data_IF_520770755578
#
_entry.id   IF_520770755578
#
_cell.length_a   1.000
_cell.length_b   1.000
_cell.length_c   1.000
_cell.angle_alpha   90.00
_cell.angle_beta   90.00
_cell.angle_gamma   90.00
#
_symmetry.space_group_name_H-M   'P 1'
#
loop_
_entity.id
_entity.type
_entity.pdbx_description
1 polymer ?
#
# COMPACT_ATOMS: atom_id res chain seq x y z
N UNK A 1 -38.01 0.40 36.02
CA UNK A 1 -38.27 0.06 34.30
C UNK A 1 -37.20 -0.87 33.87
N UNK A 2 -37.65 -2.15 33.17
CA UNK A 2 -36.84 -3.39 33.42
C UNK A 2 -35.79 -3.19 32.29
N UNK A 3 -34.70 -3.68 32.89
CA UNK A 3 -33.59 -3.52 31.80
C UNK A 3 -33.60 -4.06 30.87
N UNK A 4 -34.46 -5.06 30.33
CA UNK A 4 -34.95 -5.60 29.14
C UNK A 4 -35.96 -4.44 28.13
N UNK A 5 -36.50 -4.29 29.06
CA UNK A 5 -37.39 -3.12 27.64
C UNK A 5 -36.68 -1.75 27.44
N UNK A 6 -35.35 -1.36 27.86
CA UNK A 6 -34.42 -0.09 27.57
C UNK A 6 -33.47 -1.07 26.69
N UNK A 7 -32.61 -2.56 26.89
CA UNK A 7 -32.08 -2.63 25.82
C UNK A 7 -32.54 -2.98 24.28
N UNK A 8 -34.39 -3.50 24.58
CA UNK A 8 -34.96 -3.85 23.62
C UNK A 8 -35.00 -1.99 22.58
N UNK A 9 -35.14 -1.39 23.33
CA UNK A 9 -35.48 -0.07 22.53
C UNK A 9 -34.23 0.07 22.48
N UNK A 10 -32.96 0.06 22.72
CA UNK A 10 -31.79 0.29 22.34
C UNK A 10 -31.50 -0.35 21.31
N UNK A 11 -31.64 -1.62 21.18
CA UNK A 11 -32.00 -2.74 20.13
C UNK A 11 -32.17 -1.77 18.50
N UNK A 12 -33.31 -1.65 18.85
CA UNK A 12 -34.93 -0.72 17.63
C UNK A 12 -33.59 0.02 17.21
N UNK A 13 -32.84 0.90 18.02
CA UNK A 13 -32.61 2.30 17.61
C UNK A 13 -31.60 2.24 16.81
N UNK A 14 -30.61 1.02 17.10
CA UNK A 14 -29.44 0.81 16.29
C UNK A 14 -29.85 0.02 15.47
N UNK A 15 -30.86 -0.54 14.74
CA UNK A 15 -31.19 -1.36 13.67
C UNK A 15 -32.32 -0.11 13.04
N UNK A 16 -32.24 1.08 12.98
CA UNK A 16 -33.39 1.88 12.98
C UNK A 16 -34.83 1.73 12.71
N UNK A 17 -35.38 0.98 13.57
CA UNK A 17 -36.69 0.57 13.81
C UNK A 17 -37.56 1.54 14.91
N UNK A 18 -38.65 1.63 14.67
CA UNK A 18 -40.07 2.63 15.56
C UNK A 18 -39.48 1.91 17.01
N UNK A 19 -38.98 2.92 18.02
CA UNK A 19 -39.16 2.88 19.39
C UNK A 19 -39.86 2.82 20.19
N UNK A 20 -40.60 1.81 20.79
CA UNK A 20 -41.46 1.79 21.92
C UNK A 20 -41.71 2.95 23.02
N UNK A 21 -39.95 2.95 23.53
CA UNK A 21 -40.06 3.76 24.51
C UNK A 21 -39.52 5.41 24.19
N UNK A 22 -40.08 5.93 24.71
CA UNK A 22 -39.64 7.43 24.85
C UNK A 22 -38.10 7.87 24.95
N UNK A 23 -37.85 8.29 24.37
CA UNK A 23 -35.99 9.00 24.00
C UNK A 23 -35.18 8.92 25.27
N UNK A 24 -35.54 9.96 26.34
CA UNK A 24 -35.16 10.71 27.03
C UNK A 24 -35.23 9.62 28.21
N UNK A 25 -36.32 8.66 28.82
CA UNK A 25 -36.43 7.92 29.27
C UNK A 25 -35.75 6.95 29.17
N UNK A 26 -35.11 6.40 28.34
CA UNK A 26 -33.77 5.50 27.56
C UNK A 26 -32.30 6.11 28.57
N UNK A 27 -32.07 7.00 28.02
CA UNK A 27 -31.00 7.50 28.04
C UNK A 27 -31.30 8.33 29.73
N UNK A 28 -32.26 8.68 30.04
CA UNK A 28 -32.24 8.87 31.80
C UNK A 28 -31.72 7.05 32.78
N UNK A 29 -32.08 6.39 32.14
CA UNK A 29 -31.93 5.03 32.62
C UNK A 29 -30.75 4.48 32.12
N UNK A 30 -29.97 4.77 31.32
CA UNK A 30 -28.47 4.49 30.84
C UNK A 30 -27.74 5.30 31.52
N UNK A 31 -28.13 6.43 31.57
CA UNK A 31 -26.83 7.22 32.53
C UNK A 31 -26.89 6.94 33.83
N UNK A 32 -27.61 6.30 34.56
CA UNK A 32 -27.19 5.27 36.03
C UNK A 32 -27.49 4.16 36.06
N UNK A 33 -27.66 3.14 35.05
CA UNK A 33 -27.15 1.49 35.21
C UNK A 33 -25.93 1.26 34.54
N UNK A 34 -24.99 0.62 35.31
CA UNK A 34 -23.68 0.26 34.84
C UNK A 34 -23.85 -1.28 33.46
N UNK A 35 -25.07 -1.91 33.71
CA UNK A 35 -25.19 -2.97 32.92
C UNK A 35 -26.08 -2.69 31.68
N UNK A 36 -26.62 -1.42 31.31
CA UNK A 36 -27.38 -1.37 30.45
C UNK A 36 -25.78 -0.12 29.89
N UNK A 37 -25.14 0.62 29.83
CA UNK A 37 -24.04 1.07 30.10
C UNK A 37 -22.90 0.45 29.09
N UNK A 38 -22.70 -1.14 29.66
CA UNK A 38 -21.79 -2.03 29.45
C UNK A 38 -22.56 -3.29 28.36
N UNK A 39 -23.64 -3.27 28.45
CA UNK A 39 -24.61 -3.86 27.44
C UNK A 39 -24.26 -2.92 25.58
N UNK A 40 -24.68 -1.84 26.01
CA UNK A 40 -24.49 -1.12 24.82
C UNK A 40 -23.29 -0.79 24.06
N UNK A 41 -21.96 -0.29 25.10
CA UNK A 41 -20.81 -0.91 24.80
C UNK A 41 -20.47 -1.54 24.36
N UNK A 42 -20.80 -2.93 24.40
CA UNK A 42 -20.79 -4.52 23.23
C UNK A 42 -21.14 -4.17 22.36
N UNK A 43 -22.46 -3.93 22.39
CA UNK A 43 -23.22 -3.97 21.06
C UNK A 43 -22.67 -3.59 20.02
N UNK A 44 -22.45 -1.89 20.52
CA UNK A 44 -21.83 -0.95 19.49
C UNK A 44 -20.28 -1.36 18.99
N UNK A 45 -19.52 -1.89 19.86
CA UNK A 45 -18.57 -2.47 19.47
C UNK A 45 -18.87 -3.41 18.55
N UNK A 46 -19.34 -4.38 18.59
CA UNK A 46 -19.38 -5.87 18.23
C UNK A 46 -20.36 -5.28 16.25
N UNK A 47 -20.95 -4.18 16.04
CA UNK A 47 -21.48 -3.15 15.48
C UNK A 47 -20.24 -3.04 14.55
N UNK A 48 -19.86 -1.98 14.81
CA UNK A 48 -18.50 -1.84 14.53
C UNK A 48 -17.47 -2.79 13.84
N UNK A 49 -17.23 -3.55 14.59
CA UNK A 49 -16.21 -4.83 13.90
C UNK A 49 -16.84 -5.49 12.61
N UNK A 50 -18.37 -5.83 13.08
CA UNK A 50 -18.98 -6.08 11.48
C UNK A 50 -19.33 -5.24 10.19
N UNK A 51 -19.41 -4.02 10.48
CA UNK A 51 -19.04 -2.33 9.56
C UNK A 51 -18.01 -2.66 9.04
N UNK A 52 -16.68 -2.84 9.72
CA UNK A 52 -15.09 -2.65 9.25
C UNK A 52 -14.94 -3.80 8.34
N UNK A 53 -15.70 -4.85 8.59
CA UNK A 53 -15.13 -6.15 7.76
C UNK A 53 -16.01 -6.56 6.47
N UNK A 54 -17.08 -5.40 6.75
CA UNK A 54 -18.02 -5.45 5.65
C UNK A 54 -17.40 -4.48 4.37
N UNK A 55 -17.33 -5.22 3.08
CA UNK A 55 -16.99 -4.33 1.58
C UNK A 55 -17.64 -3.45 1.83
N UNK A 56 -17.89 -2.05 1.28
CA UNK A 56 -18.90 -1.01 1.58
C UNK A 56 -19.26 -1.49 0.39
N UNK A 57 -20.59 -1.06 -0.14
CA UNK A 57 -21.45 -1.07 -1.39
C UNK A 57 -20.76 -0.30 -2.13
N UNK A 58 -20.40 -0.01 -3.70
CA UNK A 58 -19.60 0.83 -4.49
C UNK A 58 -20.70 2.29 -4.41
N UNK A 59 -19.62 3.02 -4.10
CA UNK A 59 -20.40 4.69 -3.71
C UNK A 59 -21.36 4.91 -4.78
N UNK A 60 -22.17 5.59 -4.46
CA UNK A 60 -23.29 6.06 -5.54
C UNK A 60 -22.37 7.42 -6.34
N UNK A 61 -22.51 6.98 -7.18
CA UNK A 61 -21.88 8.50 -8.03
C UNK A 61 -22.06 9.67 -7.07
N UNK A 62 -21.05 10.75 -7.19
CA UNK A 62 -21.27 12.04 -6.42
C UNK A 62 -21.33 12.25 -5.19
N UNK A 63 -22.25 11.28 -4.16
CA UNK A 63 -22.12 11.42 -2.66
C UNK A 63 -20.61 10.90 -2.39
N UNK A 64 -20.14 10.09 -2.71
CA UNK A 64 -18.60 9.97 -1.96
C UNK A 64 -17.59 11.15 -2.02
N UNK A 65 -17.66 12.04 -3.21
CA UNK A 65 -16.84 13.02 -3.57
C UNK A 65 -17.55 14.40 -2.46
N UNK A 66 -18.88 14.60 -2.22
CA UNK A 66 -19.28 15.44 -1.38
C UNK A 66 -18.61 15.37 -0.04
N UNK A 67 -19.03 14.26 0.62
CA UNK A 67 -18.86 13.59 1.37
C UNK A 67 -17.22 13.59 2.10
N UNK A 68 -16.30 13.17 0.92
CA UNK A 68 -14.92 13.24 1.35
C UNK A 68 -14.32 14.49 1.69
N UNK A 69 -14.80 15.92 0.82
CA UNK A 69 -14.67 17.10 1.09
C UNK A 69 -14.69 17.51 2.35
N UNK A 70 -16.57 16.68 2.92
CA UNK A 70 -17.01 17.64 4.42
C UNK A 70 -15.88 17.11 5.23
N UNK A 71 -15.42 15.63 5.01
CA UNK A 71 -14.68 15.10 5.80
C UNK A 71 -13.14 15.50 6.00
N UNK A 72 -12.80 16.16 4.41
CA UNK A 72 -11.22 16.75 4.28
C UNK A 72 -11.55 18.17 4.99
N UNK A 73 -12.37 18.98 4.90
CA UNK A 73 -12.69 20.36 5.42
C UNK A 73 -12.55 20.17 7.20
N UNK A 74 -13.65 19.08 7.94
CA UNK A 74 -13.15 18.79 8.85
C UNK A 74 -12.09 18.44 9.88
N UNK A 75 -10.92 17.92 8.87
CA UNK A 75 -9.82 17.33 9.07
C UNK A 75 -8.98 18.73 9.12
N UNK A 76 -8.85 18.98 8.04
CA UNK A 76 -8.46 20.40 8.19
C UNK A 76 -8.37 21.48 9.27
N UNK A 77 -9.61 21.51 10.24
CA UNK A 77 -10.18 22.12 11.27
C UNK A 77 -9.37 21.59 12.47
N UNK A 78 -9.10 20.57 12.68
CA UNK A 78 -8.93 19.42 13.56
C UNK A 78 -7.64 18.78 12.74
N UNK A 79 -6.37 19.60 12.43
CA UNK A 79 -4.94 19.06 12.69
C UNK A 79 -4.13 18.00 13.29
N UNK A 80 -4.69 17.54 13.80
CA UNK A 80 -4.24 16.39 14.91
C UNK A 80 -4.90 14.76 15.01
N UNK A 81 -5.87 15.28 13.63
CA UNK A 81 -6.85 13.87 13.16
C UNK A 81 -6.41 14.18 11.93
N UNK A 82 -6.03 15.22 11.41
CA UNK A 82 -5.91 15.01 9.94
C UNK A 82 -4.21 14.40 9.37
N UNK A 83 -3.74 15.14 10.50
CA UNK A 83 -1.93 14.27 10.10
C UNK A 83 -1.64 12.91 10.57
N UNK A 84 -2.42 12.25 11.10
CA UNK A 84 -2.23 10.81 11.88
C UNK A 84 -3.05 10.25 9.75
N UNK A 85 -4.10 11.07 9.43
CA UNK A 85 -5.33 10.02 8.39
C UNK A 85 -4.16 10.00 7.16
N UNK A 86 -3.56 11.37 6.97
CA UNK A 86 -2.40 11.60 6.26
C UNK A 86 -1.12 10.72 6.04
N UNK A 87 -0.65 10.32 7.25
CA UNK A 87 0.20 9.82 7.41
C UNK A 87 0.04 8.04 6.90
N UNK A 88 -0.99 7.95 7.19
CA UNK A 88 -1.68 6.17 6.71
C UNK A 88 -1.68 6.60 5.15
N UNK A 89 -1.84 7.61 4.06
CA UNK A 89 -2.38 7.59 3.37
C UNK A 89 -0.62 7.68 2.05
N UNK A 90 -0.24 8.36 2.64
CA UNK A 90 1.41 8.60 2.10
C UNK A 90 1.67 7.60 1.77
N UNK A 91 2.47 6.55 2.19
CA UNK A 91 2.84 5.14 1.93
C UNK A 91 2.12 4.42 0.20
N UNK A 92 1.21 4.22 0.31
CA UNK A 92 -0.02 3.89 -0.66
C UNK A 92 -0.04 4.96 -1.60
N UNK A 93 0.17 6.01 -1.84
CA UNK A 93 0.33 7.27 -2.49
C UNK A 93 1.91 6.87 -3.42
N UNK A 94 2.99 7.11 -2.23
CA UNK A 94 3.81 6.83 -3.05
C UNK A 94 4.29 5.74 -3.74
N UNK A 95 3.99 4.54 -3.05
CA UNK A 95 3.67 3.23 -3.87
C UNK A 95 3.10 3.31 -5.24
N UNK A 96 2.07 3.99 -5.13
CA UNK A 96 1.59 3.92 -6.77
C UNK A 96 2.52 5.04 -7.57
N UNK A 97 2.96 6.09 -7.31
CA UNK A 97 3.66 6.33 -7.94
C UNK A 97 5.12 5.74 -8.54
N UNK A 98 5.60 5.20 -7.45
CA UNK A 98 6.48 4.78 -7.72
C UNK A 98 5.77 3.08 -8.96
N UNK A 99 5.00 2.95 -9.09
CA UNK A 99 4.54 1.94 -9.75
C UNK A 99 4.36 2.10 -10.93
N UNK A 100 4.28 3.33 -10.95
CA UNK A 100 3.70 3.97 -12.48
C UNK A 100 5.21 4.22 -12.91
N UNK A 101 6.05 5.11 -12.51
CA UNK A 101 7.10 5.22 -12.67
C UNK A 101 7.94 4.30 -13.28
N UNK A 102 7.86 2.96 -12.62
CA UNK A 102 8.43 1.78 -13.22
C UNK A 102 8.29 1.31 -14.33
N UNK A 103 6.77 1.32 -13.77
CA UNK A 103 5.75 0.75 -15.32
C UNK A 103 6.35 1.66 -16.63
N UNK A 104 6.85 2.54 -16.55
CA UNK A 104 6.81 3.49 -18.16
C UNK A 104 8.52 3.60 -17.71
N UNK A 105 9.38 3.40 -17.03
CA UNK A 105 10.85 3.18 -17.18
C UNK A 105 10.75 1.54 -18.00
N UNK A 106 9.75 0.05 -17.79
CA UNK A 106 9.79 -1.19 -18.28
C UNK A 106 9.05 -1.07 -19.69
N UNK A 107 8.44 0.66 -20.24
CA UNK A 107 7.54 0.47 -21.40
C UNK A 107 9.17 1.05 -22.21
N UNK A 108 9.90 1.76 -21.73
CA UNK A 108 10.74 2.91 -22.59
C UNK A 108 11.83 1.30 -22.78
N UNK A 109 12.04 0.64 -21.78
CA UNK A 109 12.84 -0.64 -22.19
C UNK A 109 12.82 -1.71 -23.26
N UNK A 110 11.17 -1.88 -22.93
CA UNK A 110 10.79 -2.61 -24.01
C UNK A 110 10.85 -2.18 -25.52
N UNK A 111 10.34 -0.73 -25.38
CA UNK A 111 10.48 -0.03 -26.55
C UNK A 111 12.38 0.25 -27.35
N UNK A 112 13.24 -0.05 -26.58
CA UNK A 112 14.46 -0.07 -26.59
C UNK A 112 14.85 -1.28 -27.16
N UNK A 113 14.63 -2.35 -26.27
CA UNK A 113 14.50 -3.78 -27.20
C UNK A 113 13.94 -3.98 -28.33
N UNK A 114 12.78 -3.45 -28.86
CA UNK A 114 12.27 -3.58 -30.01
C UNK A 114 12.96 -3.07 -31.11
N UNK A 115 13.04 -1.73 -30.78
CA UNK A 115 14.13 -0.91 -31.37
C UNK A 115 15.43 -1.55 -32.07
N UNK A 116 16.08 -1.92 -31.15
CA UNK A 116 17.03 -2.25 -31.28
C UNK A 116 17.21 -3.89 -31.71
N UNK A 117 15.99 -4.80 -31.69
CA UNK A 117 16.06 -5.85 -32.72
C UNK A 117 16.19 -5.77 -33.84
N UNK A 118 15.89 -4.42 -34.26
CA UNK A 118 15.99 -3.86 -36.21
C UNK A 118 17.25 -3.50 -36.33
N UNK A 119 17.98 -2.69 -35.44
CA UNK A 119 19.04 -1.77 -35.61
C UNK A 119 20.40 -2.51 -34.90
N UNK A 120 20.28 -3.88 -33.90
CA UNK A 120 21.10 -4.87 -34.27
C UNK A 120 21.56 -4.32 -32.67
N UNK A 121 21.21 -3.07 -31.85
CA UNK A 121 21.83 -2.89 -30.68
C UNK A 121 20.94 -2.06 -29.76
N UNK A 122 20.68 -2.64 -28.43
CA UNK A 122 19.88 -2.01 -27.46
C UNK A 122 20.82 -0.86 -26.59
N UNK A 123 21.66 -0.26 -27.23
CA UNK A 123 22.10 1.12 -26.94
C UNK A 123 21.70 2.12 -27.35
N UNK A 124 20.97 3.16 -26.47
CA UNK A 124 20.74 4.29 -26.99
C UNK A 124 21.51 5.11 -27.88
N UNK A 125 22.59 5.38 -27.62
CA UNK A 125 23.86 5.94 -28.19
C UNK A 125 23.74 5.57 -29.88
N UNK A 126 23.81 4.06 -29.76
CA UNK A 126 23.77 3.54 -31.47
C UNK A 126 22.48 3.28 -31.65
N UNK A 127 21.63 3.22 -31.46
CA UNK A 127 20.25 3.31 -31.61
C UNK A 127 19.84 4.72 -32.31
N UNK A 128 20.71 5.97 -31.74
CA UNK A 128 19.88 7.25 -32.54
C UNK A 128 21.19 7.28 -33.71
N UNK A 129 22.21 6.99 -34.08
CA UNK A 129 23.01 6.66 -35.12
C UNK A 129 22.36 6.08 -36.10
N UNK A 130 21.96 4.67 -35.56
CA UNK A 130 21.51 3.29 -36.66
C UNK A 130 20.18 4.07 -37.37
N UNK A 131 19.20 5.10 -36.52
CA UNK A 131 18.14 5.22 -37.03
C UNK A 131 18.18 6.76 -37.59
N UNK A 132 19.35 7.42 -37.68
CA UNK A 132 19.42 9.00 -38.57
C UNK A 132 18.72 9.29 -39.60
N UNK A 133 18.08 10.15 -39.97
CA UNK A 133 17.76 10.06 -41.65
C UNK A 133 18.28 9.91 -42.39
N UNK A 134 18.60 9.36 -43.53
CA UNK A 134 19.80 9.28 -44.53
C UNK A 134 20.25 8.41 -45.05
N UNK A 135 21.23 7.66 -43.81
CA UNK A 135 21.08 5.84 -43.96
C UNK A 135 20.02 5.14 -43.65
N UNK A 136 19.79 4.47 -44.69
CA UNK A 136 18.18 3.62 -44.50
C UNK A 136 18.64 2.52 -43.26
N UNK A 137 18.14 1.48 -42.95
CA UNK A 137 17.81 0.61 -42.21
C UNK A 137 19.24 -0.76 -42.79
N UNK A 138 20.54 0.12 -42.26
CA UNK A 138 21.25 -0.54 -42.55
C UNK A 138 22.23 -0.89 -41.62
N UNK A 139 22.10 -2.60 -41.16
CA UNK A 139 23.29 -3.45 -40.91
C UNK A 139 22.83 -4.17 -39.48
N UNK A 140 21.64 -3.63 -38.65
CA UNK A 140 20.76 -4.35 -37.74
C UNK A 140 21.12 -5.92 -37.57
N UNK A 141 20.36 -6.44 -38.88
CA UNK A 141 19.84 -8.15 -38.84
C UNK A 141 20.23 -8.78 -39.31
N UNK A 142 22.11 -8.67 -38.68
CA UNK A 142 22.81 -9.85 -38.93
C UNK A 142 22.97 -10.99 -38.14
N UNK A 143 22.14 -11.02 -37.30
CA UNK A 143 21.71 -12.09 -36.36
C UNK A 143 20.08 -12.53 -36.28
N UNK A 144 19.23 -13.35 -36.71
CA UNK A 144 18.35 -13.61 -36.97
C UNK A 144 18.13 -14.19 -35.71
N UNK A 145 18.56 -14.72 -35.14
CA UNK A 145 18.68 -15.51 -33.75
C UNK A 145 18.67 -14.14 -32.39
N UNK A 146 20.11 -13.42 -32.53
CA UNK A 146 19.55 -12.36 -31.56
C UNK A 146 18.49 -11.44 -31.75
N UNK A 147 18.14 -11.37 -32.99
CA UNK A 147 16.90 -10.17 -33.38
C UNK A 147 15.91 -11.26 -32.54
N UNK A 148 15.40 -12.61 -32.54
CA UNK A 148 14.67 -13.16 -31.65
C UNK A 148 14.44 -12.81 -30.16
N UNK A 149 15.65 -12.80 -30.02
CA UNK A 149 15.97 -13.40 -28.60
C UNK A 149 15.43 -11.74 -27.85
N UNK A 150 15.60 -10.26 -28.29
CA UNK A 150 15.59 -8.91 -28.37
C UNK A 150 13.86 -9.00 -28.61
N UNK A 151 13.43 -9.35 -29.00
CA UNK A 151 12.01 -9.36 -29.42
C UNK A 151 11.51 -10.24 -28.10
N UNK A 152 11.60 -11.14 -27.89
CA UNK A 152 10.80 -12.10 -26.35
C UNK A 152 11.51 -10.99 -25.29
N UNK A 153 12.69 -10.97 -25.49
CA UNK A 153 12.81 -9.76 -24.29
C UNK A 153 11.96 -9.16 -24.17
N UNK A 154 11.84 -8.12 -25.45
CA UNK A 154 10.57 -6.58 -25.15
C UNK A 154 9.54 -7.21 -25.17
N UNK A 155 8.93 -8.46 -25.43
CA UNK A 155 7.36 -8.59 -25.00
C UNK A 155 7.11 -9.00 -23.86
N UNK A 156 8.50 -9.61 -22.73
CA UNK A 156 8.58 -9.91 -21.12
C UNK A 156 8.56 -8.57 -20.60
N UNK A 157 9.06 -7.60 -21.12
CA UNK A 157 9.31 -5.94 -20.21
C UNK A 157 8.09 -5.44 -20.38
N UNK A 158 7.15 -5.18 -21.76
CA UNK A 158 6.38 -4.89 -22.05
C UNK A 158 5.11 -5.69 -20.74
N UNK A 159 4.72 -6.96 -20.98
CA UNK A 159 4.05 -7.74 -19.90
C UNK A 159 4.48 -7.10 -18.34
N UNK A 160 5.17 -7.13 -18.22
CA UNK A 160 5.89 -6.36 -16.81
C UNK A 160 5.41 -5.31 -16.57
N UNK A 161 6.30 -4.40 -17.27
CA UNK A 161 5.33 -2.94 -17.27
C UNK A 161 3.36 -2.69 -17.12
N UNK A 162 3.26 -3.56 -18.13
CA UNK A 162 1.75 -3.40 -18.59
C UNK A 162 1.21 -3.98 -16.77
N UNK A 163 1.69 -4.66 -15.77
CA UNK A 163 1.25 -5.48 -14.45
C UNK A 163 1.46 -4.51 -13.94
N UNK A 164 2.39 -3.86 -14.06
CA UNK A 164 2.83 -2.63 -12.96
C UNK A 164 1.68 -1.15 -13.15
N UNK A 165 1.58 -0.80 -14.46
CA UNK A 165 0.79 -0.04 -14.78
C UNK A 165 -1.12 -0.10 -14.10
N UNK A 166 -0.83 -1.44 -14.13
CA UNK A 166 -2.40 -2.03 -13.64
C UNK A 166 -1.96 -1.97 -12.14
N UNK A 167 -1.13 -2.30 -11.82
CA UNK A 167 -0.86 -2.01 -10.14
C UNK A 167 -1.09 -0.60 -9.75
N UNK A 168 -0.74 0.23 -10.47
CA UNK A 168 -0.39 1.49 -9.80
C UNK A 168 -2.21 1.96 -10.12
N UNK A 169 -2.94 1.69 -10.79
CA UNK A 169 -4.45 1.89 -11.21
C UNK A 169 -5.27 0.58 -10.00
N UNK A 170 -5.29 -0.41 -9.99
CA UNK A 170 -5.86 -1.40 -8.88
C UNK A 170 -5.01 -1.95 -8.01
N UNK A 171 -4.23 -1.19 -7.27
CA UNK A 171 -3.55 -1.62 -5.42
C UNK A 171 -3.50 -3.59 -5.43
N UNK A 172 -5.35 -3.33 -5.66
CA UNK A 172 -5.24 -4.77 -5.02
C UNK A 172 -4.80 -6.12 -5.95
N UNK A 173 -4.17 -5.53 -7.14
CA UNK A 173 -3.75 -6.52 -7.96
C UNK A 173 -1.92 -7.17 -7.59
N UNK A 174 -1.73 -6.07 -6.52
CA UNK A 174 -0.37 -6.21 -5.86
C UNK A 174 0.42 -7.39 -5.81
N UNK A 175 -0.58 -8.37 -4.66
CA UNK A 175 -0.16 -9.62 -4.20
C UNK A 175 0.20 -10.42 -5.15
N UNK A 176 -0.77 -10.20 -6.52
CA UNK A 176 -0.44 -11.51 -7.22
C UNK A 176 0.33 -11.42 -8.13
N UNK A 177 1.22 -9.99 -8.72
CA UNK A 177 2.54 -9.92 -9.13
C UNK A 177 3.80 -10.17 -8.34
N UNK A 178 3.90 -10.07 -7.21
CA UNK A 178 4.71 -10.25 -6.22
C UNK A 178 5.52 -11.44 -6.49
N UNK A 179 4.92 -12.77 -6.43
CA UNK A 179 5.79 -13.94 -7.06
C UNK A 179 6.51 -14.00 -8.07
N UNK A 180 6.20 -13.14 -9.11
CA UNK A 180 6.61 -12.81 -10.80
C UNK A 180 7.89 -12.15 -10.52
N UNK A 181 7.72 -10.93 -9.92
CA UNK A 181 8.80 -10.15 -9.63
C UNK A 181 9.87 -10.51 -8.46
N UNK A 182 9.69 -10.79 -7.95
CA UNK A 182 10.38 -11.72 -6.85
C UNK A 182 11.29 -12.88 -7.11
N UNK A 183 10.71 -13.55 -8.25
CA UNK A 183 11.04 -14.91 -8.90
C UNK A 183 12.10 -14.55 -9.94
N UNK A 184 12.06 -13.09 -10.38
CA UNK A 184 12.78 -12.30 -11.38
C UNK A 184 13.70 -12.00 -10.58
N UNK A 185 13.55 -11.45 -9.96
CA UNK A 185 15.01 -10.93 -9.11
C UNK A 185 15.91 -11.68 -8.40
N UNK A 186 15.39 -12.96 -7.54
CA UNK A 186 16.02 -13.67 -7.11
C UNK A 186 16.75 -14.79 -8.22
N UNK A 187 16.08 -14.82 -9.09
CA UNK A 187 16.91 -16.06 -10.41
C UNK A 187 17.68 -14.92 -10.84
N UNK A 188 17.48 -14.15 -11.60
CA UNK A 188 18.55 -12.78 -12.07
C UNK A 188 19.43 -12.40 -10.89
N UNK A 189 19.34 -12.48 -10.12
CA UNK A 189 20.68 -12.51 -8.88
C UNK A 189 21.51 -13.87 -8.43
N UNK A 190 20.86 -14.97 -8.64
CA UNK A 190 21.53 -16.29 -9.24
C UNK A 190 22.36 -16.35 -9.97
N UNK A 191 21.63 -16.16 -11.26
CA UNK A 191 22.52 -15.75 -12.83
C UNK A 191 23.61 -14.74 -12.52
N UNK A 192 23.58 -13.60 -12.09
CA UNK A 192 24.94 -12.76 -11.79
C UNK A 192 25.70 -13.30 -10.70
N UNK A 193 25.13 -14.54 -9.94
CA UNK A 193 26.41 -14.95 -8.98
C UNK A 193 26.99 -16.19 -9.62
N UNK A 194 26.73 -16.94 -10.20
CA UNK A 194 26.91 -17.41 -11.27
C UNK A 194 28.17 -17.06 -12.04
N UNK A 195 28.15 -16.21 -12.55
CA UNK A 195 28.31 -15.19 -13.86
C UNK A 195 30.01 -14.87 -13.16
N UNK A 196 29.80 -14.53 -11.98
CA UNK A 196 30.55 -14.04 -11.14
C UNK A 196 31.63 -14.96 -10.68
N UNK A 197 31.18 -16.45 -10.28
CA UNK A 197 31.78 -17.72 -9.55
C UNK A 197 32.67 -18.39 -10.90
N UNK A 198 32.02 -18.11 -12.30
CA UNK A 198 32.93 -18.95 -13.41
C UNK A 198 33.37 -18.18 -14.00
N UNK A 199 33.57 -16.87 -13.96
CA UNK A 199 34.43 -16.02 -14.71
C UNK A 199 34.00 -15.57 -16.09
N UNK A 200 32.43 -15.62 -15.99
CA UNK A 200 32.17 -15.23 -17.52
C UNK A 200 31.72 -13.90 -17.68
N UNK A 201 32.10 -13.28 -16.76
CA UNK A 201 31.67 -11.16 -17.29
C UNK A 201 32.99 -10.64 -18.19
N UNK A 202 34.10 -11.26 -18.50
CA UNK A 202 34.98 -10.96 -18.86
C UNK A 202 36.52 -10.33 -18.55
N UNK A 203 35.79 -10.03 -16.71
CA UNK A 203 36.90 -8.29 -16.18
C UNK A 203 36.67 -9.04 -14.54
N UNK A 204 37.22 -8.26 -13.89
CA UNK A 204 36.94 -8.30 -12.31
C UNK A 204 35.87 -7.41 -11.72
N UNK A 205 35.09 -7.23 -12.39
CA UNK A 205 33.92 -7.15 -11.83
C UNK A 205 32.46 -7.29 -12.50
N UNK A 206 31.35 -6.94 -11.71
CA UNK A 206 30.20 -7.43 -12.52
C UNK A 206 29.75 -6.64 -13.48
N UNK A 207 28.80 -6.76 -14.20
CA UNK A 207 28.54 -5.66 -15.74
C UNK A 207 27.58 -4.85 -15.13
N UNK A 208 27.76 -3.81 -15.23
CA UNK A 208 26.61 -2.50 -14.77
C UNK A 208 25.21 -2.32 -15.15
N UNK A 209 25.32 -3.08 -16.49
CA UNK A 209 23.85 -3.66 -17.14
C UNK A 209 23.04 -4.43 -16.04
N UNK A 210 23.67 -5.35 -15.64
CA UNK A 210 23.15 -6.64 -14.88
C UNK A 210 22.45 -6.08 -13.44
N UNK A 211 23.88 -5.09 -12.54
CA UNK A 211 23.12 -4.85 -11.68
C UNK A 211 21.72 -4.32 -12.04
N UNK A 212 22.15 -2.74 -13.26
CA UNK A 212 21.08 -2.07 -13.15
C UNK A 212 19.95 -3.06 -13.49
N UNK A 213 19.74 -4.12 -14.17
CA UNK A 213 18.65 -4.47 -14.06
C UNK A 213 18.02 -5.63 -12.84
N UNK A 214 19.29 -5.73 -11.99
CA UNK A 214 18.33 -6.35 -10.97
C UNK A 214 17.64 -5.32 -9.73
N UNK A 215 18.42 -3.86 -10.24
CA UNK A 215 18.27 -2.86 -8.77
C UNK A 215 16.61 -2.51 -9.64
N UNK A 216 16.09 -2.33 -10.89
CA UNK A 216 14.98 -2.45 -11.60
C UNK A 216 13.82 -2.97 -10.32
N UNK A 217 14.13 -5.02 -10.81
CA UNK A 217 13.57 -5.46 -10.34
C UNK A 217 13.16 -5.74 -8.59
N UNK A 218 14.26 -5.09 -8.06
CA UNK A 218 14.14 -4.94 -6.45
C UNK A 218 13.29 -3.81 -6.11
N UNK A 219 13.22 -3.49 -6.73
CA UNK A 219 12.61 -1.41 -6.71
C UNK A 219 11.07 -1.67 -7.22
N UNK A 220 10.84 -2.96 -8.15
CA UNK A 220 9.43 -3.36 -8.21
C UNK A 220 9.10 -4.31 -7.04
N UNK A 221 9.99 -4.70 -6.68
CA UNK A 221 9.54 -5.69 -5.38
C UNK A 221 9.17 -4.83 -4.08
N UNK A 222 9.74 -3.74 -3.85
CA UNK A 222 10.39 -3.08 -2.90
C UNK A 222 8.49 -2.08 -2.84
N UNK A 223 8.14 -1.80 -4.22
CA UNK A 223 6.99 -1.02 -4.55
C UNK A 223 6.11 -1.51 -4.45
N UNK A 224 5.84 -2.85 -5.04
CA UNK A 224 4.61 -4.10 -4.67
C UNK A 224 4.89 -4.12 -3.17
N UNK A 225 5.45 -4.51 -2.28
CA UNK A 225 5.15 -4.64 -1.17
C UNK A 225 4.97 -3.57 -0.36
N UNK A 226 5.19 -2.47 -0.67
CA UNK A 226 4.74 -1.09 -0.26
C UNK A 226 3.35 -1.39 0.03
N UNK A 227 3.20 -1.37 -1.53
CA UNK A 227 1.76 -1.13 -2.12
C UNK A 227 0.69 -2.24 -1.00
N UNK A 228 1.23 -3.84 -1.10
CA UNK A 228 0.82 -4.89 -0.36
C UNK A 228 0.07 -4.63 1.25
N UNK A 229 1.41 -4.11 1.80
CA UNK A 229 1.42 -3.66 3.08
C UNK A 229 0.44 -2.92 3.13
N UNK A 230 0.29 -1.71 3.00
CA UNK A 230 -0.21 -0.69 3.08
C UNK A 230 -1.89 -0.79 3.08
N UNK A 231 -1.93 -1.93 1.73
CA UNK A 231 -3.39 -2.62 1.71
C UNK A 231 -4.02 -3.57 3.01
N UNK A 232 -3.27 -3.85 3.49
CA UNK A 232 -3.64 -5.41 3.90
C UNK A 232 -3.47 -4.67 5.45
N UNK A 233 -3.37 -3.43 5.99
CA UNK A 233 -3.60 -2.80 7.44
C UNK A 233 -2.05 -2.91 8.04
N UNK A 234 -1.30 -4.28 7.52
CA UNK A 234 -0.14 -5.00 8.76
C UNK A 234 1.17 -3.63 8.95
N UNK A 235 1.15 -2.52 8.20
CA UNK A 235 1.64 -1.24 8.42
C UNK A 235 1.56 -0.95 10.18
N UNK A 236 0.94 -1.31 10.43
CA UNK A 236 -0.31 -0.68 11.88
C UNK A 236 0.78 -1.58 12.89
N UNK A 237 0.54 -2.76 13.23
CA UNK A 237 1.09 -3.88 13.72
C UNK A 237 2.83 -4.37 14.01
N UNK A 238 3.29 -4.29 12.59
CA UNK A 238 4.54 -3.81 12.38
C UNK A 238 5.60 -2.58 13.35
N UNK A 239 4.65 -1.43 12.85
CA UNK A 239 4.94 -0.27 13.19
C UNK A 239 5.01 0.01 15.17
N UNK A 240 4.21 -0.99 15.39
CA UNK A 240 3.55 -0.53 16.76
C UNK A 240 4.77 -1.87 17.68
N UNK A 241 5.04 -2.85 17.13
CA UNK A 241 5.65 -3.84 17.50
C UNK A 241 7.38 -3.12 17.35
N UNK A 242 7.70 -2.20 16.30
CA UNK A 242 9.02 -1.58 16.18
C UNK A 242 8.47 -0.30 17.66
N UNK A 243 8.37 0.21 17.79
CA UNK A 243 7.54 1.19 18.82
C UNK A 243 7.95 0.66 20.35
N UNK A 244 7.70 -0.55 20.50
CA UNK A 244 7.32 -1.26 21.59
C UNK A 244 9.08 -2.18 21.77
N UNK A 245 9.53 -2.50 20.55
CA UNK A 245 11.10 -2.75 20.66
C UNK A 245 12.34 -2.14 20.71
N UNK A 246 12.02 -0.81 20.13
CA UNK A 246 12.52 0.40 20.39
C UNK A 246 12.58 1.76 21.52
N UNK A 247 11.54 0.98 22.74
CA UNK A 247 11.52 1.42 23.61
C UNK A 247 10.87 3.28 23.86
N UNK A 248 10.69 3.60 22.42
CA UNK A 248 9.87 4.90 22.55
C UNK A 248 8.80 4.93 23.69
N UNK A 249 8.63 6.10 24.47
CA UNK A 249 7.85 6.27 25.72
C UNK A 249 6.97 6.41 24.70
N UNK A 250 5.41 6.44 24.91
CA UNK A 250 4.28 6.44 23.95
C UNK A 250 3.91 7.62 25.15
N UNK A 251 3.58 9.17 24.50
CA UNK A 251 3.35 10.53 25.01
C UNK A 251 2.03 9.94 25.23
N UNK A 252 1.81 9.74 26.70
CA UNK A 252 0.26 9.85 26.60
C UNK A 252 -0.27 11.17 26.52
N UNK A 253 -1.49 11.42 25.98
CA UNK A 253 -2.46 12.64 26.03
C UNK A 253 -2.47 13.33 27.51
N UNK A 254 -2.16 14.18 27.68
CA UNK A 254 -2.29 14.84 28.94
C UNK A 254 -3.62 14.34 30.09
N UNK A 255 -4.62 14.21 29.15
CA UNK A 255 -6.08 13.82 29.82
C UNK A 255 -6.04 12.06 29.99
N UNK A 256 -5.52 11.67 29.15
CA UNK A 256 -5.40 10.18 29.90
C UNK A 256 -4.81 9.70 30.69
N UNK A 257 -3.78 10.19 30.77
CA UNK A 257 -2.68 10.56 31.75
C UNK A 257 -3.26 11.21 33.08
N UNK A 258 -4.12 11.92 33.43
CA UNK A 258 -5.38 12.17 33.90
C UNK A 258 -6.48 11.11 34.46
N UNK A 259 -6.89 10.35 33.65
CA UNK A 259 -7.83 9.89 33.60
C UNK A 259 -7.50 8.11 34.35
N UNK A 260 -6.27 7.68 33.22
CA UNK A 260 -5.68 6.63 34.12
C UNK A 260 -4.01 6.68 34.96
N UNK A 261 -3.91 7.44 34.59
CA UNK A 261 -2.57 7.44 36.33
C UNK A 261 -3.31 7.45 37.49
N UNK A 262 -2.89 6.33 38.01
CA UNK A 262 -2.95 5.70 39.55
C UNK A 262 -1.97 6.73 40.39
N UNK A 263 -1.46 7.80 40.11
CA UNK A 263 -0.43 8.90 41.12
C UNK A 263 -1.26 10.08 41.18
N UNK A 264 -1.49 10.14 42.46
CA UNK A 264 -1.94 11.71 42.89
C UNK A 264 -0.94 12.30 43.57
N UNK A 265 -0.63 13.25 43.20
CA UNK A 265 0.16 14.21 44.47
C UNK A 265 0.03 14.36 45.54
N UNK A 266 0.31 13.75 46.40
CA UNK A 266 0.08 13.76 47.78
C UNK A 266 -0.20 12.23 48.42
N UNK A 267 -0.20 11.28 47.74
CA UNK A 267 -0.18 9.81 47.96
C UNK A 267 1.36 9.57 48.85
N UNK A 268 1.83 10.21 50.03
CA UNK A 268 2.63 9.63 51.18
C UNK A 268 2.29 8.35 51.52
N UNK A 269 2.94 7.19 50.72
CA UNK A 269 2.59 6.06 51.67
C UNK A 269 3.41 5.95 53.12
N UNK A 270 2.18 5.78 54.06
CA UNK A 270 2.64 5.55 55.74
C UNK A 270 3.14 4.61 55.36
N UNK A 271 4.78 4.58 55.53
CA UNK A 271 5.22 2.84 56.25
C UNK A 271 5.90 3.39 57.19
#
# INVERSE_FOLDING_TARGET
MECAEVRAALSARLDGEEVALPGDIVDAHVAQCEECQAWYAQATAIGRDLRLRANPPAPTQGAGADLAAKVLQVAEDIPEVGGDMRRRQLPLLGARIALAVLAVVYFLWAILLFAGSTAGTADPAQLYEAIRPGEGPQAGAADPKLAKYMIDAAISRFALGAGLAWASWAPRAAGGLLPIYLGMWAFGGGFATRDIVMGLTGGTGVDPELIGSLAIHLAAVIALVTCWLSRHHTIRPLRDSWHVLSAKPMNFSAVDAEAHSRYYPGDHRRG
#
